data_IF_358714685949
#
_entry.id   IF_358714685949
#
_cell.length_a   1.000
_cell.length_b   1.000
_cell.length_c   1.000
_cell.angle_alpha   90.00
_cell.angle_beta   90.00
_cell.angle_gamma   90.00
#
_symmetry.space_group_name_H-M   'P 1'
#
loop_
_entity.id
_entity.type
_entity.pdbx_description
1 polymer ?
#
# COMPACT_ATOMS: atom_id res chain seq x y z
N UNK A 1 -5.12 -10.30 -18.48
CA UNK A 1 -5.05 -9.88 -16.74
C UNK A 1 -3.93 -10.15 -16.56
N UNK A 2 -2.95 -8.79 -15.47
CA UNK A 2 -2.03 -8.34 -15.27
C UNK A 2 -1.61 -8.70 -13.90
N UNK A 3 -1.21 -10.20 -13.44
CA UNK A 3 -0.93 -9.95 -11.76
C UNK A 3 0.75 -9.83 -11.38
N UNK A 4 0.57 -8.61 -10.31
CA UNK A 4 1.56 -8.03 -10.03
C UNK A 4 2.43 -8.15 -8.59
N UNK A 5 3.05 -8.70 -8.69
CA UNK A 5 3.88 -8.91 -7.42
C UNK A 5 4.39 -8.43 -6.46
N UNK A 6 4.50 -7.38 -6.06
CA UNK A 6 5.19 -6.13 -4.84
C UNK A 6 5.72 -6.86 -3.46
N UNK A 7 6.61 -6.16 -2.81
CA UNK A 7 6.56 -6.45 -1.78
C UNK A 7 6.67 -5.22 -0.49
N UNK A 8 6.48 -5.60 0.58
CA UNK A 8 6.06 -4.56 1.50
C UNK A 8 6.89 -4.91 3.07
N UNK A 9 7.35 -3.93 3.84
CA UNK A 9 8.09 -4.13 5.29
C UNK A 9 6.81 -3.18 6.23
N UNK A 10 6.58 -3.82 7.15
CA UNK A 10 5.39 -3.62 8.10
C UNK A 10 6.61 -2.71 9.21
N UNK A 11 7.89 -3.11 9.27
CA UNK A 11 8.58 -2.06 10.31
C UNK A 11 10.21 -2.62 9.59
N UNK A 12 10.95 -1.40 10.53
CA UNK A 12 12.35 -1.94 9.86
C UNK A 12 13.21 -3.25 10.37
N UNK A 13 13.37 -4.18 9.90
CA UNK A 13 13.98 -5.56 10.30
C UNK A 13 15.36 -5.40 9.58
N UNK A 14 16.05 -4.56 9.76
CA UNK A 14 17.26 -4.41 9.48
C UNK A 14 18.21 -3.88 9.98
N UNK A 15 19.12 -5.04 10.54
CA UNK A 15 20.54 -3.61 11.13
C UNK A 15 21.24 -2.42 11.05
N UNK A 16 20.85 -2.15 9.73
CA UNK A 16 21.45 -1.24 9.10
C UNK A 16 20.86 -0.98 7.78
N UNK A 17 20.90 0.55 7.22
CA UNK A 17 20.69 0.83 6.40
C UNK A 17 21.64 -0.29 4.84
N UNK A 18 22.63 -0.68 5.17
CA UNK A 18 23.56 -1.27 4.09
C UNK A 18 22.46 -2.65 3.81
N UNK A 19 21.62 -3.14 4.53
CA UNK A 19 21.09 -4.13 4.49
C UNK A 19 19.42 -3.87 3.62
N UNK A 20 19.02 -2.77 4.18
CA UNK A 20 18.04 -2.55 3.44
C UNK A 20 18.11 -2.30 1.98
N UNK A 21 19.65 -1.41 2.38
CA UNK A 21 19.59 -1.17 0.30
C UNK A 21 20.15 -2.59 -0.21
N UNK A 22 20.30 -3.52 0.46
CA UNK A 22 20.55 -4.85 -0.50
C UNK A 22 19.09 -5.40 -0.55
N UNK A 23 18.32 -5.34 -0.05
CA UNK A 23 16.91 -5.72 -0.11
C UNK A 23 16.64 -4.81 -1.18
N UNK A 24 16.50 -3.68 -1.26
CA UNK A 24 15.82 -2.86 -2.06
C UNK A 24 16.56 -3.07 -3.73
N UNK A 25 18.12 -3.83 -3.61
CA UNK A 25 18.64 -3.41 -5.04
C UNK A 25 18.61 -5.45 -5.66
N UNK A 26 17.99 -6.23 -4.78
CA UNK A 26 17.82 -7.30 -4.82
C UNK A 26 15.85 -6.78 -5.58
N UNK A 27 15.17 -6.42 -5.07
CA UNK A 27 13.98 -5.93 -5.82
C UNK A 27 14.05 -5.02 -7.31
N UNK A 28 15.13 -4.18 -7.43
CA UNK A 28 15.33 -3.33 -8.03
C UNK A 28 15.82 -4.69 -9.30
N UNK A 29 16.40 -5.22 -9.22
CA UNK A 29 17.25 -6.53 -10.30
C UNK A 29 16.39 -7.35 -10.46
N UNK A 30 15.05 -7.89 -10.30
CA UNK A 30 14.12 -9.03 -10.20
C UNK A 30 12.92 -8.26 -11.16
N UNK A 31 12.06 -9.29 -10.51
CA UNK A 31 10.77 -9.21 -11.52
C UNK A 31 9.62 -8.65 -10.41
N UNK A 32 10.08 -7.58 -9.18
CA UNK A 32 9.51 -7.17 -8.32
C UNK A 32 8.56 -6.30 -9.01
N UNK A 33 7.16 -6.31 -8.71
CA UNK A 33 6.82 -5.15 -9.15
C UNK A 33 6.67 -3.93 -8.54
N UNK A 34 6.96 -3.72 -7.38
CA UNK A 34 6.71 -2.60 -6.55
C UNK A 34 7.23 -3.09 -5.02
N UNK A 35 7.74 -1.88 -4.55
CA UNK A 35 8.01 -1.91 -2.63
C UNK A 35 7.37 -1.22 -2.05
N UNK A 36 6.91 -1.36 -0.78
CA UNK A 36 5.55 -0.56 -0.26
C UNK A 36 6.02 -0.34 1.75
N UNK A 37 5.76 0.53 2.04
CA UNK A 37 6.55 1.08 3.24
C UNK A 37 4.88 1.54 4.31
N UNK A 38 4.94 0.70 5.39
CA UNK A 38 3.79 1.26 5.90
C UNK A 38 4.20 2.39 6.74
N UNK A 39 3.65 3.28 6.62
CA UNK A 39 3.39 4.15 7.83
C UNK A 39 2.71 4.87 9.09
N UNK A 40 3.77 4.98 9.90
CA UNK A 40 3.83 5.39 11.53
C UNK A 40 4.63 6.51 12.23
N UNK A 41 3.98 7.38 12.41
CA UNK A 41 4.89 8.24 13.24
C UNK A 41 5.48 7.93 14.52
N UNK A 42 4.27 7.31 15.20
CA UNK A 42 4.97 6.94 16.64
C UNK A 42 4.97 5.28 16.75
N UNK A 43 5.96 4.67 17.03
CA UNK A 43 6.44 3.63 17.41
C UNK A 43 7.83 3.19 18.24
N UNK A 44 7.80 2.02 19.31
CA UNK A 44 8.59 1.84 19.66
C UNK A 44 9.12 0.17 19.07
N UNK A 45 8.72 -0.13 17.68
CA UNK A 45 9.61 -1.02 16.56
C UNK A 45 10.27 0.08 15.46
N UNK A 46 11.49 -0.58 15.16
CA UNK A 46 11.89 0.59 14.09
C UNK A 46 11.20 0.69 12.91
N UNK A 47 10.82 1.62 12.53
CA UNK A 47 10.59 2.13 11.67
C UNK A 47 10.51 3.57 10.45
N UNK A 48 11.15 2.98 9.11
CA UNK A 48 11.12 4.53 8.59
C UNK A 48 9.96 5.23 8.36
N UNK A 49 10.31 6.71 8.23
CA UNK A 49 9.33 7.63 7.93
C UNK A 49 8.90 7.53 6.23
N UNK A 50 7.90 7.30 6.33
CA UNK A 50 7.38 6.71 5.10
C UNK A 50 7.09 7.31 3.83
N UNK A 51 7.50 8.99 3.79
CA UNK A 51 7.61 9.79 2.76
C UNK A 51 9.00 10.17 2.72
N UNK A 52 10.09 10.34 3.80
CA UNK A 52 11.56 10.03 3.53
C UNK A 52 11.98 9.02 2.68
N UNK A 53 11.34 7.82 3.24
CA UNK A 53 12.10 6.55 2.59
C UNK A 53 11.04 6.64 1.04
N UNK A 54 10.11 7.04 0.72
CA UNK A 54 9.81 7.73 -0.45
C UNK A 54 10.86 8.16 -1.43
N UNK A 55 11.23 9.38 -0.91
CA UNK A 55 12.21 10.60 -1.69
C UNK A 55 13.13 9.86 -1.45
N UNK A 56 14.12 8.72 -0.94
CA UNK A 56 15.10 8.13 -1.13
C UNK A 56 15.19 7.09 -2.20
N UNK A 57 13.86 6.22 -2.28
CA UNK A 57 13.52 4.89 -3.39
C UNK A 57 13.68 6.36 -4.70
N UNK A 58 13.20 7.15 -4.51
CA UNK A 58 13.07 7.86 -5.97
C UNK A 58 14.30 7.96 -6.52
N UNK A 59 15.61 8.56 -5.42
CA UNK A 59 16.88 8.80 -6.25
C UNK A 59 17.59 7.31 -6.12
N UNK A 60 17.44 6.42 -5.48
CA UNK A 60 18.28 5.10 -5.24
C UNK A 60 17.76 3.94 -6.02
N UNK A 61 16.25 4.22 -7.37
CA UNK A 61 15.98 3.21 -8.04
C UNK A 61 15.97 3.98 -9.30
N UNK A 62 15.75 2.69 -10.48
CA UNK A 62 14.89 3.41 -12.06
C UNK A 62 13.90 2.62 -12.90
N UNK A 63 13.64 1.19 -11.65
CA UNK A 63 12.64 0.23 -12.07
C UNK A 63 11.60 0.41 -11.61
N UNK A 64 12.16 -0.16 -10.25
CA UNK A 64 11.06 -0.20 -9.39
C UNK A 64 9.58 1.08 -8.72
N UNK A 65 8.33 0.63 -8.52
CA UNK A 65 7.45 1.46 -8.72
C UNK A 65 7.81 1.18 -6.78
N UNK A 66 7.47 1.86 -6.61
CA UNK A 66 6.79 2.20 -4.91
C UNK A 66 6.09 2.94 -4.34
N UNK A 67 5.22 2.95 -2.92
CA UNK A 67 4.06 3.20 -2.57
C UNK A 67 4.22 3.30 -0.97
N UNK A 68 3.23 3.62 -0.32
CA UNK A 68 3.18 3.94 1.20
C UNK A 68 1.47 2.76 1.07
N UNK A 69 2.40 1.84 2.29
CA UNK A 69 0.50 0.87 2.69
C UNK A 69 0.17 1.43 4.00
N UNK A 70 -0.55 1.93 4.51
CA UNK A 70 -1.19 3.34 3.93
C UNK A 70 -1.12 4.75 4.87
N UNK A 71 -0.70 5.33 3.50
CA UNK A 71 -1.01 7.08 4.69
C UNK A 71 -1.98 7.37 5.49
N UNK A 72 -1.80 7.64 6.58
CA UNK A 72 -2.99 8.02 7.47
C UNK A 72 -2.89 9.74 7.43
N UNK A 73 -4.40 10.07 6.03
CA UNK A 73 -4.08 11.73 6.35
C UNK A 73 -4.49 12.20 7.39
N UNK A 74 -5.03 11.79 7.96
CA UNK A 74 -5.61 12.52 9.12
C UNK A 74 -4.32 13.34 10.14
N UNK A 75 -3.02 12.33 9.80
CA UNK A 75 -2.32 12.83 11.04
C UNK A 75 -1.14 13.70 10.37
N UNK A 76 -1.47 14.57 8.66
CA UNK A 76 -0.45 14.59 7.99
C UNK A 76 -1.08 16.38 7.42
N UNK A 77 -0.64 17.01 7.62
CA UNK A 77 -0.94 18.58 6.71
C UNK A 77 -1.02 18.07 4.92
N UNK A 78 -2.33 18.18 4.09
CA UNK A 78 -2.48 17.91 3.20
C UNK A 78 -1.83 18.69 2.32
N UNK A 79 -1.47 19.65 2.52
CA UNK A 79 -0.96 20.81 1.46
C UNK A 79 0.62 20.24 1.11
N UNK A 80 1.32 19.81 2.39
CA UNK A 80 2.58 19.56 2.50
C UNK A 80 2.66 18.03 1.90
N UNK A 81 1.89 17.26 2.17
CA UNK A 81 1.69 15.62 1.96
C UNK A 81 1.50 15.85 0.03
N UNK A 82 0.31 17.06 -0.59
CA UNK A 82 0.60 17.02 -1.60
C UNK A 82 1.35 17.08 -2.51
N UNK A 83 2.43 17.57 -1.97
CA UNK A 83 4.08 18.73 -2.39
C UNK A 83 4.67 17.51 -2.32
N UNK A 84 5.09 16.41 -1.19
CA UNK A 84 5.92 15.67 -1.34
C UNK A 84 5.65 14.97 -2.26
N UNK A 85 4.56 13.99 -2.46
CA UNK A 85 3.78 13.21 -3.44
C UNK A 85 4.38 13.02 -5.16
N UNK A 86 3.87 14.46 -4.98
CA UNK A 86 4.25 15.55 -6.70
C UNK A 86 5.99 15.44 -6.52
N UNK A 87 6.56 16.06 -5.07
CA UNK A 87 8.05 16.22 -5.72
C UNK A 87 8.63 14.75 -5.82
N UNK A 88 8.09 13.76 -5.13
CA UNK A 88 8.84 12.57 -5.43
C UNK A 88 8.05 11.69 -6.52
N UNK A 89 7.54 12.23 -7.30
CA UNK A 89 6.71 11.13 -8.37
C UNK A 89 7.47 12.36 -9.56
N UNK A 90 8.35 13.16 -9.30
CA UNK A 90 9.04 14.26 -10.50
C UNK A 90 10.45 13.12 -10.57
N UNK A 91 10.83 13.31 -9.22
CA UNK A 91 12.15 12.53 -8.91
C UNK A 91 12.63 11.35 -9.08
N UNK A 92 11.02 10.36 -9.43
CA UNK A 92 10.67 9.14 -9.93
C UNK A 92 10.83 9.23 -11.20
N UNK A 93 10.34 9.87 -11.76
CA UNK A 93 9.79 10.05 -13.41
C UNK A 93 8.35 8.92 -13.05
N UNK A 94 7.67 9.23 -12.40
CA UNK A 94 6.07 8.87 -12.30
C UNK A 94 6.24 7.20 -11.81
N UNK A 95 7.00 7.47 -10.89
CA UNK A 95 7.17 5.92 -10.43
C UNK A 95 6.38 5.46 -8.98
N UNK A 96 5.85 6.80 -8.42
CA UNK A 96 5.14 6.74 -6.87
C UNK A 96 3.90 6.30 -7.32
N UNK A 97 3.68 5.65 -6.33
CA UNK A 97 2.27 4.45 -6.00
C UNK A 97 1.75 4.98 -4.72
N UNK A 98 1.18 6.04 -4.56
CA UNK A 98 0.50 6.71 -3.48
C UNK A 98 -0.57 6.32 -2.65
N UNK A 99 -0.72 5.87 -1.34
CA UNK A 99 -1.90 5.23 -1.00
C UNK A 99 -2.32 5.39 0.25
N UNK A 100 -3.35 5.91 0.68
CA UNK A 100 -4.32 6.40 1.62
C UNK A 100 -4.94 6.13 2.56
N UNK A 101 -5.40 6.09 3.56
CA UNK A 101 -6.13 5.64 4.78
C UNK A 101 -6.54 6.41 5.95
N UNK A 102 -7.68 5.99 7.15
CA UNK A 102 -7.89 7.08 7.99
C UNK A 102 -7.08 6.86 9.66
N UNK A 103 -6.20 5.58 8.86
CA UNK A 103 -5.38 4.77 10.46
C UNK A 103 -6.06 4.42 11.32
N UNK A 104 -5.03 4.17 12.32
CA UNK A 104 -5.72 2.70 13.30
C UNK A 104 -7.01 3.83 14.19
N UNK A 105 -7.64 3.63 15.31
CA UNK A 105 -8.13 4.70 16.04
C UNK A 105 -7.36 4.28 17.07
N UNK A 106 -6.59 2.79 17.36
CA UNK A 106 -5.88 2.79 18.41
C UNK A 106 -4.21 3.23 18.58
N UNK A 107 -3.37 3.82 17.21
CA UNK A 107 -2.36 4.36 17.18
C UNK A 107 -2.02 5.45 18.49
N UNK A 108 -0.64 4.96 18.79
CA UNK A 108 -0.66 5.95 19.79
C UNK A 108 -0.34 7.61 18.75
N UNK A 109 -0.04 7.92 17.74
CA UNK A 109 0.15 9.25 17.03
C UNK A 109 -0.76 10.33 17.37
N UNK A 110 -2.24 9.68 17.71
CA UNK A 110 -3.10 10.52 17.63
C UNK A 110 -3.03 11.28 19.23
N UNK A 111 -2.54 10.78 20.03
CA UNK A 111 -2.58 11.39 21.42
C UNK A 111 -1.31 11.84 21.25
N UNK A 112 0.10 11.81 20.47
CA UNK A 112 0.91 12.10 20.50
C UNK A 112 1.47 13.38 19.79
N UNK A 113 0.49 13.60 18.99
CA UNK A 113 0.07 14.80 18.26
C UNK A 113 -1.17 15.75 18.45
N UNK A 114 -1.92 15.27 19.60
CA UNK A 114 -3.00 16.09 20.02
C UNK A 114 -4.32 16.37 19.25
N UNK A 115 -4.11 15.26 18.16
CA UNK A 115 -5.25 15.02 17.54
C UNK A 115 -6.56 13.74 17.76
N UNK A 116 -8.06 14.92 18.12
CA UNK A 116 -9.13 13.99 18.29
C UNK A 116 -9.26 12.66 17.41
N UNK A 117 -8.77 11.44 17.41
CA UNK A 117 -9.27 10.26 16.71
C UNK A 117 -10.36 10.78 15.77
N UNK A 118 -11.58 11.26 16.18
CA UNK A 118 -13.16 11.03 16.11
C UNK A 118 -13.37 11.52 15.14
N UNK A 119 -12.30 12.94 14.36
CA UNK A 119 -12.24 13.32 13.71
C UNK A 119 -11.48 13.19 12.50
N UNK A 120 -11.07 12.11 12.48
CA UNK A 120 -9.76 11.11 11.62
C UNK A 120 -10.64 11.13 10.20
N UNK A 121 -11.86 10.46 10.22
CA UNK A 121 -12.59 10.48 9.10
C UNK A 121 -12.79 11.48 7.89
N UNK A 122 -13.35 13.04 8.53
CA UNK A 122 -13.95 14.06 7.83
C UNK A 122 -12.27 14.58 7.74
N UNK A 123 -11.07 14.74 8.54
CA UNK A 123 -10.41 15.46 7.88
C UNK A 123 -9.68 14.37 6.70
N UNK A 124 -9.85 13.12 6.57
CA UNK A 124 -9.43 12.62 5.57
C UNK A 124 -10.10 12.79 4.37
N UNK A 125 -11.48 13.26 4.35
CA UNK A 125 -12.03 13.49 3.17
C UNK A 125 -11.87 15.00 2.53
N UNK A 126 -12.03 15.87 3.55
CA UNK A 126 -11.22 16.90 3.35
C UNK A 126 -9.58 16.84 2.48
N UNK A 127 -8.84 16.01 3.31
CA UNK A 127 -7.43 15.97 2.55
C UNK A 127 -7.50 15.46 1.44
N UNK A 128 -8.00 14.40 0.96
CA UNK A 128 -8.34 13.60 -0.10
C UNK A 128 -8.54 14.80 -0.97
N UNK A 129 -9.65 15.83 -1.10
CA UNK A 129 -10.22 16.87 -2.22
C UNK A 129 -9.07 17.89 -2.19
N UNK A 130 -8.72 18.07 -1.08
CA UNK A 130 -7.46 18.78 -1.38
C UNK A 130 -6.18 18.40 -2.25
N UNK A 131 -5.81 17.28 -1.91
CA UNK A 131 -4.83 16.85 -2.35
C UNK A 131 -4.75 16.51 -4.28
N UNK A 132 -6.19 15.81 -4.01
CA UNK A 132 -6.62 15.72 -5.43
C UNK A 132 -6.83 16.94 -6.45
N UNK A 133 -7.21 18.21 -5.75
CA UNK A 133 -6.89 19.31 -6.47
C UNK A 133 -5.66 20.35 -6.77
N UNK A 134 -4.93 20.18 -6.06
CA UNK A 134 -3.44 20.62 -5.85
C UNK A 134 -2.66 19.77 -6.67
N UNK A 135 -2.75 18.66 -7.01
CA UNK A 135 -2.41 18.19 -8.16
C UNK A 135 -2.64 18.65 -9.39
N UNK A 136 -3.69 19.16 -9.68
CA UNK A 136 -4.78 19.36 -11.46
C UNK A 136 -4.77 20.81 -11.14
N UNK A 137 -5.11 21.31 -10.31
CA UNK A 137 -5.76 22.97 -10.33
C UNK A 137 -4.61 23.72 -10.33
N UNK A 138 -4.12 24.95 -10.58
CA UNK A 138 -3.52 25.94 -10.60
C UNK A 138 -3.76 26.90 -9.55
N UNK A 139 -4.47 26.82 -8.76
CA UNK A 139 -4.70 27.29 -7.32
C UNK A 139 -5.90 26.76 -6.92
N UNK A 140 -5.82 26.27 -5.60
CA UNK A 140 -7.14 25.81 -5.21
C UNK A 140 -7.34 27.21 -3.70
N UNK A 141 -8.83 27.17 -4.11
CA UNK A 141 -9.48 27.41 -2.59
C UNK A 141 -10.02 26.47 -1.74
N UNK A 142 -10.28 26.18 -0.72
CA UNK A 142 -10.95 25.49 0.36
C UNK A 142 -11.64 25.75 1.75
N UNK A 143 -12.94 25.79 2.18
CA UNK A 143 -13.35 25.98 2.84
C UNK A 143 -13.84 25.15 3.61
N UNK A 144 -13.42 24.04 4.04
CA UNK A 144 -13.66 22.87 5.29
C UNK A 144 -13.93 22.98 6.62
N UNK A 145 -14.26 22.30 7.20
CA UNK A 145 -14.17 22.24 8.82
C UNK A 145 -12.87 22.19 9.44
N UNK A 146 -11.87 21.50 8.88
CA UNK A 146 -10.79 21.00 9.88
C UNK A 146 -9.61 22.36 8.71
N UNK A 147 -9.74 22.36 7.78
CA UNK A 147 -8.77 22.64 6.90
C UNK A 147 -9.60 24.27 6.22
N UNK A 148 -8.80 25.27 5.92
CA UNK A 148 -8.76 26.53 5.29
C UNK A 148 -7.88 26.73 4.33
N UNK A 149 -8.13 27.18 2.86
CA UNK A 149 -6.76 27.50 2.03
C UNK A 149 -7.68 28.65 1.10
N UNK A 150 -6.26 29.58 1.03
CA UNK A 150 -6.81 30.86 -0.08
C UNK A 150 -6.04 30.66 -1.50
N UNK A 151 -6.22 30.57 -2.34
CA UNK A 151 -5.04 30.11 -3.38
C UNK A 151 -4.08 29.63 -3.52
N UNK A 152 -3.89 28.52 -2.59
CA UNK A 152 -2.84 27.35 -2.42
C UNK A 152 -2.91 26.74 -3.86
N UNK A 153 -1.64 26.71 -4.26
CA UNK A 153 -0.86 26.03 -4.88
C UNK A 153 0.07 25.67 -4.89
N UNK A 154 0.50 24.35 -5.62
CA UNK A 154 1.96 23.66 -6.05
C UNK A 154 2.34 23.34 -7.20
N UNK A 155 4.07 23.62 -6.86
CA UNK A 155 4.45 23.46 -8.17
C UNK A 155 6.23 22.54 -7.81
N UNK A 156 6.84 21.60 -8.38
CA UNK A 156 5.79 21.33 -9.77
C UNK A 156 4.92 20.23 -9.72
N UNK A 157 3.99 20.00 -10.69
CA UNK A 157 2.53 18.94 -10.73
C UNK A 157 3.21 17.57 -10.68
N UNK A 158 2.40 16.61 -10.47
CA UNK A 158 3.25 15.17 -10.63
C UNK A 158 3.18 15.37 -12.23
N UNK A 159 4.47 14.52 -12.12
CA UNK A 159 4.81 13.79 -13.79
C UNK A 159 3.55 12.94 -14.60
N UNK A 160 2.79 12.33 -13.60
CA UNK A 160 1.85 11.29 -13.99
C UNK A 160 0.66 12.21 -13.80
N UNK A 161 -0.27 12.73 -15.29
CA UNK A 161 -1.49 13.11 -15.19
C UNK A 161 -2.02 12.95 -14.60
N UNK A 162 -2.49 11.71 -14.33
CA UNK A 162 -3.59 11.25 -13.07
C UNK A 162 -2.56 10.43 -12.39
N UNK A 163 -1.51 11.19 -11.26
CA UNK A 163 -1.17 10.35 -9.85
C UNK A 163 -1.83 9.60 -9.32
N UNK A 164 -1.66 8.48 -9.52
CA UNK A 164 -3.07 6.94 -9.18
C UNK A 164 -2.85 8.20 -7.30
N UNK A 165 -3.90 7.56 -6.69
CA UNK A 165 -4.69 7.51 -5.57
C UNK A 165 -5.49 6.51 -4.59
N UNK A 166 -4.48 5.51 -3.97
CA UNK A 166 -4.98 4.36 -4.07
C UNK A 166 -5.63 4.49 -2.45
N UNK A 167 -6.85 3.68 -2.19
CA UNK A 167 -7.69 4.31 -0.90
C UNK A 167 -7.34 2.77 -0.25
N UNK A 168 -7.04 2.92 0.96
CA UNK A 168 -6.72 1.53 2.23
C UNK A 168 -8.21 1.44 2.70
N UNK A 169 -8.92 0.28 3.37
CA UNK A 169 -9.77 0.49 4.22
C UNK A 169 -11.17 -0.72 3.90
N UNK A 170 -11.94 -0.73 4.29
CA UNK A 170 -12.99 -2.03 3.83
C UNK A 170 -14.31 -1.68 4.35
N UNK A 171 -14.25 -0.28 5.06
CA UNK A 171 -15.88 0.09 5.67
C UNK A 171 -16.32 0.52 4.60
N UNK A 172 -17.60 0.87 5.01
CA UNK A 172 -18.83 1.64 4.31
C UNK A 172 -18.08 3.38 3.77
N UNK A 173 -17.44 3.80 4.39
CA UNK A 173 -17.08 5.06 4.11
C UNK A 173 -15.36 4.91 3.56
N UNK A 174 -15.26 3.62 3.84
CA UNK A 174 -13.71 3.47 2.44
C UNK A 174 -14.35 3.36 1.28
N UNK A 175 -14.76 2.39 0.65
CA UNK A 175 -15.57 2.27 -0.63
C UNK A 175 -16.16 3.44 -0.59
N UNK A 176 -16.85 3.94 -0.21
CA UNK A 176 -17.49 5.68 -0.60
C UNK A 176 -16.00 6.43 -1.13
N UNK A 177 -15.02 6.56 -0.40
CA UNK A 177 -13.59 7.37 -0.60
C UNK A 177 -13.13 6.85 -2.30
N UNK A 178 -13.09 5.85 -2.32
CA UNK A 178 -12.39 4.86 -3.17
C UNK A 178 -13.52 4.79 -4.04
N UNK A 179 -14.58 5.43 -4.43
CA UNK A 179 -15.47 5.46 -5.59
C UNK A 179 -15.53 6.67 -5.89
N UNK A 180 -15.13 7.95 -4.72
CA UNK A 180 -15.00 9.48 -5.61
C UNK A 180 -13.98 9.72 -5.81
N UNK A 181 -12.88 9.27 -5.34
CA UNK A 181 -11.34 9.65 -5.82
C UNK A 181 -10.65 8.70 -5.93
N UNK A 182 -10.81 7.63 -5.22
CA UNK A 182 -9.46 6.43 -5.64
C UNK A 182 -9.32 6.30 -7.17
N UNK A 183 -7.87 5.74 -7.45
CA UNK A 183 -7.94 5.20 -8.85
C UNK A 183 -7.19 3.79 -8.58
N UNK A 184 -7.53 3.29 -7.04
CA UNK A 184 -7.29 1.75 -6.85
C UNK A 184 -7.78 1.54 -5.57
N UNK A 185 -7.87 0.42 -5.06
CA UNK A 185 -7.88 0.30 -3.44
C UNK A 185 -7.00 -0.90 -3.23
N UNK A 186 -6.61 -0.94 -1.79
CA UNK A 186 -5.46 -1.43 -0.98
C UNK A 186 -5.84 -2.18 -0.44
N UNK A 187 -6.06 -3.46 -0.04
CA UNK A 187 -6.30 -4.07 0.80
C UNK A 187 -5.13 -4.62 1.87
N UNK A 188 -5.47 -4.30 3.26
CA UNK A 188 -4.41 -4.40 4.39
C UNK A 188 -4.01 -5.68 5.16
N UNK A 189 -5.69 -6.04 5.37
CA UNK A 189 -5.50 -7.30 6.31
C UNK A 189 -7.04 -8.01 6.14
N UNK A 190 -7.55 -7.84 5.47
CA UNK A 190 -8.62 -8.61 4.86
C UNK A 190 -8.71 -9.88 4.74
N UNK A 191 -9.83 -11.23 4.90
CA UNK A 191 -9.80 -12.06 4.80
C UNK A 191 -10.11 -11.70 3.26
N UNK A 192 -9.99 -13.52 2.26
CA UNK A 192 -10.21 -13.13 1.09
C UNK A 192 -11.89 -12.65 0.30
N UNK A 193 -12.59 -13.72 1.21
CA UNK A 193 -14.02 -13.09 1.17
C UNK A 193 -14.47 -11.83 1.41
N UNK A 194 -13.77 -11.20 2.88
CA UNK A 194 -13.99 -9.98 2.78
C UNK A 194 -13.35 -8.90 1.71
N UNK A 195 -12.23 -9.10 1.23
CA UNK A 195 -11.70 -8.51 0.13
C UNK A 195 -12.46 -8.52 -1.26
N UNK A 196 -12.88 -9.66 -1.22
CA UNK A 196 -14.03 -9.72 -2.46
C UNK A 196 -15.52 -9.39 -2.59
N UNK A 197 -15.56 -9.30 -1.43
CA UNK A 197 -16.75 -8.44 -1.12
C UNK A 197 -16.65 -6.67 -1.26
N UNK A 198 -15.41 -6.18 -0.54
CA UNK A 198 -14.78 -4.51 -0.61
C UNK A 198 -15.07 -4.44 -2.16
N UNK A 199 -14.27 -5.37 -3.56
CA UNK A 199 -14.45 -4.88 -4.43
C UNK A 199 -15.36 -4.90 -5.24
N UNK A 200 -16.24 -6.07 -4.75
CA UNK A 200 -17.88 -6.14 -5.74
C UNK A 200 -18.64 -4.75 -5.41
N UNK A 201 -18.43 -4.16 -4.04
CA UNK A 201 -19.36 -3.61 -3.32
C UNK A 201 -18.64 -1.40 -4.15
N UNK A 202 -17.05 -1.97 -4.26
CA UNK A 202 -16.41 -0.72 -5.04
C UNK A 202 -16.75 -0.66 -6.45
N UNK A 203 -16.88 -1.60 -7.21
CA UNK A 203 -17.49 -1.84 -8.42
C UNK A 203 -18.80 -1.15 -8.73
N UNK A 204 -19.48 -1.29 -7.76
CA UNK A 204 -20.90 -1.40 -7.46
C UNK A 204 -21.54 0.30 -7.43
N UNK A 205 -20.55 1.12 -6.47
CA UNK A 205 -20.92 2.52 -6.57
C UNK A 205 -19.58 3.56 -7.39
N UNK A 206 -19.03 2.52 -8.23
CA UNK A 206 -18.33 3.41 -9.14
C UNK A 206 -19.03 4.28 -10.33
N UNK A 207 -20.36 3.06 -10.94
CA UNK A 207 -21.11 3.93 -11.40
C UNK A 207 -21.58 5.45 -11.04
N UNK A 208 -22.45 5.58 -9.95
CA UNK A 208 -23.03 6.61 -9.32
C UNK A 208 -22.03 7.49 -9.35
N UNK A 209 -20.83 7.20 -9.41
CA UNK A 209 -19.54 8.88 -8.92
C UNK A 209 -19.01 8.91 -10.41
N UNK A 210 -19.58 8.36 -11.56
CA UNK A 210 -19.49 8.68 -12.96
C UNK A 210 -17.76 8.22 -12.94
N UNK A 211 -17.41 7.38 -12.18
CA UNK A 211 -16.00 6.62 -12.83
C UNK A 211 -15.98 5.19 -12.78
N UNK A 212 -14.51 4.63 -12.82
CA UNK A 212 -14.21 3.15 -13.60
C UNK A 212 -12.98 3.14 -12.71
N UNK A 213 -12.03 1.93 -12.33
CA UNK A 213 -10.80 2.13 -11.93
C UNK A 213 -10.38 0.62 -12.99
N UNK A 214 -9.11 0.62 -13.38
CA UNK A 214 -8.85 -0.72 -13.84
C UNK A 214 -8.88 -1.49 -12.91
N UNK A 215 -9.12 -3.12 -13.68
CA UNK A 215 -9.21 -4.15 -13.28
C UNK A 215 -7.96 -4.73 -12.27
N UNK A 216 -6.44 -4.29 -12.93
CA UNK A 216 -5.31 -4.35 -12.26
C UNK A 216 -5.12 -3.37 -11.14
N UNK A 217 -6.31 -2.68 -10.70
CA UNK A 217 -6.15 -1.65 -9.54
C UNK A 217 -6.79 -2.13 -8.26
N UNK A 218 -7.19 -3.48 -8.26
CA UNK A 218 -7.47 -3.97 -6.92
C UNK A 218 -6.10 -4.77 -6.25
N UNK A 219 -6.18 -4.27 -4.99
CA UNK A 219 -4.37 -4.87 -4.64
C UNK A 219 -5.19 -5.59 -3.07
N UNK A 220 -3.93 -6.56 -2.98
CA UNK A 220 -4.20 -7.29 -1.26
C UNK A 220 -3.30 -7.12 -1.02
N UNK A 221 -2.81 -7.85 0.09
CA UNK A 221 -1.71 -8.03 1.24
C UNK A 221 -1.64 -8.77 2.14
N UNK A 222 -0.68 -9.53 2.40
CA UNK A 222 -0.43 -10.98 2.67
C UNK A 222 0.86 -11.11 3.47
N UNK A 223 1.16 -11.47 4.75
CA UNK A 223 1.94 -12.63 4.77
C UNK A 223 2.74 -13.76 5.06
N UNK A 224 4.00 -13.63 4.39
CA UNK A 224 4.05 -15.45 3.30
C UNK A 224 5.77 -15.66 3.97
N UNK A 225 5.64 -16.88 4.30
CA UNK A 225 6.95 -17.67 4.67
C UNK A 225 7.32 -19.09 4.32
N UNK A 226 8.19 -19.00 3.26
CA UNK A 226 9.42 -20.41 3.27
C UNK A 226 9.56 -21.23 4.06
N UNK A 227 9.03 -22.61 4.04
CA UNK A 227 9.01 -22.92 5.61
C UNK A 227 7.81 -23.50 6.77
N UNK A 228 8.24 -23.68 7.52
CA UNK A 228 6.96 -24.84 8.69
C UNK A 228 6.30 -23.99 9.27
N UNK A 229 4.92 -23.74 9.41
CA UNK A 229 4.39 -23.03 10.69
C UNK A 229 4.64 -23.20 12.14
N UNK A 230 5.55 -24.00 12.07
CA UNK A 230 5.96 -24.91 13.37
C UNK A 230 7.34 -23.75 13.27
N UNK A 231 8.04 -23.21 12.88
CA UNK A 231 9.20 -21.98 12.79
C UNK A 231 8.45 -21.28 13.70
N UNK A 232 9.76 -20.82 14.72
CA UNK A 232 9.50 -20.29 16.01
C UNK A 232 9.11 -19.05 15.56
N UNK A 233 9.34 -18.12 14.56
CA UNK A 233 10.01 -16.78 13.85
C UNK A 233 7.85 -16.95 13.23
N UNK A 234 7.62 -17.97 12.55
CA UNK A 234 6.52 -17.55 12.33
C UNK A 234 5.12 -17.85 12.98
N UNK A 235 5.49 -18.58 13.96
CA UNK A 235 4.14 -19.36 15.27
C UNK A 235 4.64 -17.87 16.17
N UNK A 236 5.08 -16.70 16.62
CA UNK A 236 5.35 -15.83 17.02
C UNK A 236 4.14 -14.71 16.13
N UNK A 237 4.65 -14.85 14.95
CA UNK A 237 3.89 -13.76 14.14
C UNK A 237 2.58 -14.07 13.74
N UNK A 238 2.27 -15.17 14.19
CA UNK A 238 0.91 -15.90 14.16
C UNK A 238 0.10 -15.45 14.92
N UNK A 239 0.86 -16.04 16.24
CA UNK A 239 0.18 -15.92 17.68
C UNK A 239 -0.26 -14.10 17.88
N UNK A 240 0.48 -13.30 17.27
CA UNK A 240 0.54 -12.09 17.90
C UNK A 240 -0.48 -11.31 16.73
N UNK A 241 -0.35 -12.02 15.63
CA UNK A 241 -1.43 -11.87 14.78
C UNK A 241 -3.44 -12.03 15.34
N UNK A 242 -3.24 -12.71 15.85
CA UNK A 242 -4.17 -13.50 16.21
C UNK A 242 -4.70 -12.83 17.91
N UNK A 243 -4.24 -12.46 18.12
CA UNK A 243 -3.95 -11.52 19.92
C UNK A 243 -4.19 -10.81 19.49
N UNK A 244 -3.84 -9.43 18.67
CA UNK A 244 -4.19 -8.85 17.71
C UNK A 244 -5.58 -7.85 16.99
N UNK A 245 -5.74 -9.12 16.49
CA UNK A 245 -7.03 -9.01 15.44
C UNK A 245 -8.14 -9.78 15.98
N UNK A 246 -8.31 -11.34 16.96
CA UNK A 246 -9.09 -12.37 17.12
C UNK A 246 -9.36 -13.09 15.89
N UNK A 247 -8.53 -13.16 14.99
CA UNK A 247 -8.75 -13.84 13.64
C UNK A 247 -7.93 -15.06 13.70
N UNK A 248 -7.59 -15.95 12.84
CA UNK A 248 -7.38 -17.05 12.10
C UNK A 248 -6.34 -16.46 11.39
N UNK A 249 -4.57 -16.97 12.19
CA UNK A 249 -3.99 -16.75 10.74
C UNK A 249 -3.67 -17.28 9.46
N UNK A 250 -4.24 -18.51 9.74
CA UNK A 250 -4.08 -19.72 8.58
C UNK A 250 -4.52 -18.84 7.20
N UNK A 251 -5.75 -18.31 7.32
CA UNK A 251 -6.41 -17.49 6.43
C UNK A 251 -5.92 -16.15 5.85
N UNK A 252 -4.84 -15.96 6.70
CA UNK A 252 -4.17 -14.77 6.34
C UNK A 252 -2.98 -14.66 5.63
N UNK A 253 -2.09 -15.58 6.28
CA UNK A 253 -0.64 -16.10 6.67
C UNK A 253 -0.62 -17.36 4.80
N UNK A 254 0.45 -16.85 3.88
CA UNK A 254 1.11 -17.94 3.24
C UNK A 254 2.19 -18.51 3.89
N UNK A 255 1.90 -19.58 4.13
CA UNK A 255 3.20 -20.78 4.71
C UNK A 255 3.62 -21.89 4.32
N UNK A 256 4.58 -22.26 4.03
CA UNK A 256 4.84 -23.24 3.17
C UNK A 256 6.28 -23.37 1.87
N UNK A 257 5.60 -23.80 0.67
CA UNK A 257 6.46 -23.53 -0.48
C UNK A 257 5.73 -22.65 -1.40
N UNK A 258 6.54 -22.30 -2.57
CA UNK A 258 5.90 -21.43 -3.87
C UNK A 258 4.63 -21.99 -4.23
N UNK A 259 3.97 -23.06 -4.15
CA UNK A 259 2.63 -23.45 -4.17
C UNK A 259 1.88 -22.43 -3.29
N UNK A 260 2.18 -22.70 -2.01
CA UNK A 260 1.14 -21.99 -1.01
C UNK A 260 1.05 -20.78 -1.33
N UNK A 261 2.11 -20.08 -1.57
CA UNK A 261 1.68 -18.72 -1.82
C UNK A 261 1.01 -18.27 -3.11
N UNK A 262 1.12 -19.40 -4.10
CA UNK A 262 1.08 -18.78 -5.38
C UNK A 262 -0.60 -19.69 -5.62
N UNK A 263 -0.74 -20.37 -4.51
CA UNK A 263 -2.66 -20.62 -3.94
C UNK A 263 -3.18 -19.98 -3.99
N UNK A 264 -2.53 -18.87 -2.38
CA UNK A 264 -3.14 -17.87 -2.00
C UNK A 264 -3.26 -16.93 -2.96
N UNK A 265 -2.26 -16.52 -4.10
CA UNK A 265 -2.67 -15.61 -4.69
C UNK A 265 -3.71 -15.31 -5.93
N UNK A 266 -4.19 -17.39 -6.55
CA UNK A 266 -4.83 -17.42 -7.19
C UNK A 266 -6.51 -17.58 -6.43
N UNK A 267 -6.58 -17.45 -4.76
CA UNK A 267 -7.23 -16.97 -3.95
C UNK A 267 -7.94 -15.71 -4.80
N UNK A 268 -7.60 -15.21 -4.43
CA UNK A 268 -7.66 -13.81 -4.65
C UNK A 268 -7.68 -13.35 -5.88
N UNK A 269 -6.62 -13.68 -7.16
CA UNK A 269 -6.96 -13.60 -8.11
C UNK A 269 -8.28 -14.19 -8.95
N UNK A 270 -9.48 -14.89 -8.50
CA UNK A 270 -10.37 -15.49 -8.46
C UNK A 270 -11.62 -14.49 -8.13
N UNK A 271 -11.61 -13.64 -7.25
CA UNK A 271 -11.85 -12.17 -6.60
C UNK A 271 -11.78 -11.23 -7.87
N UNK A 272 -10.64 -11.06 -8.66
CA UNK A 272 -10.79 -9.66 -9.45
C UNK A 272 -9.50 -8.86 -8.72
N UNK A 273 -8.97 -9.57 -7.97
CA UNK A 273 -7.47 -8.78 -7.10
C UNK A 273 -6.67 -9.20 -7.94
N UNK A 274 -5.45 -8.18 -8.45
CA UNK A 274 -4.50 -8.54 -9.53
C UNK A 274 -3.37 -7.56 -8.95
N UNK A 275 -3.37 -6.45 -7.95
CA UNK A 275 -2.26 -6.33 -7.42
C UNK A 275 -1.81 -6.78 -5.92
N UNK A 276 -0.52 -7.59 -5.84
CA UNK A 276 -0.34 -7.74 -4.44
C UNK A 276 1.12 -7.17 -3.70
N UNK A 277 0.75 -6.87 -2.14
CA UNK A 277 1.77 -6.54 -1.48
C UNK A 277 2.05 -7.59 -0.72
N UNK A 278 3.62 -8.78 -0.70
CA UNK A 278 3.32 -9.51 0.25
C UNK A 278 4.42 -9.12 1.00
N UNK A 279 4.60 -10.20 2.38
CA UNK A 279 5.46 -9.23 3.77
C UNK A 279 6.53 -10.81 3.65
N UNK A 280 7.39 -10.35 3.83
CA UNK A 280 8.15 -11.50 4.52
C UNK A 280 8.22 -11.72 5.73
N UNK A 281 8.21 -12.98 6.54
CA UNK A 281 7.84 -12.61 8.00
C UNK A 281 9.60 -12.90 8.62
N UNK A 282 10.13 -12.22 9.65
CA UNK A 282 11.60 -12.27 9.84
C UNK A 282 12.08 -11.06 10.01
N UNK A 283 13.14 -11.30 10.62
CA UNK A 283 14.34 -10.42 10.38
C UNK A 283 15.45 -10.18 9.68
N UNK A 284 16.05 -9.17 9.67
CA UNK A 284 17.67 -9.26 8.89
C UNK A 284 17.98 -9.98 7.42
N UNK A 285 18.96 -11.00 8.20
CA UNK A 285 19.09 -12.15 7.06
C UNK A 285 17.18 -12.86 6.70
N UNK A 286 16.79 -13.38 7.19
CA UNK A 286 15.56 -14.06 7.15
C UNK A 286 14.87 -13.38 6.01
N UNK A 287 14.53 -11.88 5.98
CA UNK A 287 13.78 -11.35 5.10
C UNK A 287 15.19 -10.93 3.94
N UNK A 288 15.91 -10.94 3.76
CA UNK A 288 16.97 -11.29 2.80
C UNK A 288 16.20 -12.56 2.04
N UNK A 289 16.52 -13.67 2.75
CA UNK A 289 16.55 -14.59 2.57
C UNK A 289 14.76 -15.26 1.65
N UNK A 290 13.79 -14.89 2.47
CA UNK A 290 12.64 -14.99 1.91
C UNK A 290 12.23 -14.17 0.61
N UNK A 291 12.86 -13.53 0.61
CA UNK A 291 12.71 -12.47 -0.32
C UNK A 291 13.48 -13.17 -1.61
N UNK A 292 14.40 -14.05 -1.41
CA UNK A 292 15.18 -14.20 -2.93
C UNK A 292 14.79 -15.37 -3.16
N UNK A 293 14.10 -16.28 -2.14
CA UNK A 293 13.20 -17.23 -2.07
C UNK A 293 11.93 -16.99 -3.05
N UNK A 294 11.20 -16.23 -2.77
CA UNK A 294 9.84 -15.53 -3.66
C UNK A 294 10.44 -14.96 -5.01
N UNK A 295 11.38 -14.33 -5.02
CA UNK A 295 12.08 -13.72 -6.76
C UNK A 295 12.24 -14.58 -7.42
N UNK A 296 13.10 -16.28 -6.66
CA UNK A 296 13.18 -17.31 -7.46
C UNK A 296 12.19 -18.21 -8.07
N UNK A 297 11.47 -18.29 -7.07
CA UNK A 297 10.56 -19.68 -7.55
C UNK A 297 8.93 -19.38 -7.49
N UNK A 298 8.73 -17.94 -6.77
CA UNK A 298 7.28 -17.57 -7.27
C UNK A 298 7.19 -17.00 -8.55
N UNK A 299 7.79 -15.46 -8.65
CA UNK A 299 7.89 -14.68 -9.64
C UNK A 299 8.04 -15.14 -11.18
N UNK A 300 8.48 -16.50 -11.77
CA UNK A 300 9.09 -16.90 -13.12
C UNK A 300 7.46 -17.68 -12.99
N UNK A 301 6.51 -17.97 -11.82
CA UNK A 301 5.27 -18.95 -12.40
C UNK A 301 4.51 -18.16 -12.44
N UNK A 302 4.21 -16.76 -11.46
CA UNK A 302 3.49 -15.81 -12.06
C UNK A 302 2.84 -15.27 -13.33
N UNK A 303 3.86 -15.23 -14.14
CA UNK A 303 3.39 -14.82 -15.72
C UNK A 303 2.97 -15.95 -16.42
N UNK A 304 3.72 -17.23 -16.08
CA UNK A 304 3.05 -18.78 -16.60
C UNK A 304 1.06 -18.88 -16.18
N UNK A 305 1.10 -19.05 -14.96
CA UNK A 305 -0.13 -19.13 -14.18
C UNK A 305 -1.33 -18.28 -14.66
N UNK A 306 -0.79 -16.58 -14.65
CA UNK A 306 -1.54 -15.26 -15.02
C UNK A 306 -0.81 -14.73 -16.41
N UNK A 307 -1.03 -15.13 -18.07
CA UNK A 307 -0.16 -14.66 -18.76
C UNK A 307 -1.15 -13.26 -19.20
N UNK A 308 0.07 -12.38 -19.07
CA UNK A 308 -0.61 -11.03 -19.30
C UNK A 308 -1.50 -10.73 -21.01
N UNK A 309 -2.75 -10.76 -20.84
CA UNK A 309 -3.55 -10.20 -22.23
C UNK A 309 -3.19 -9.23 -22.37
N UNK A 310 -2.68 -9.12 -24.17
CA UNK A 310 -2.56 -7.58 -24.85
C UNK A 310 -4.07 -6.96 -24.29
N UNK A 311 -3.54 -5.69 -23.94
CA UNK A 311 -4.44 -4.58 -24.14
C UNK A 311 -4.88 -5.04 -25.20
N UNK A 312 -6.33 -4.55 -25.73
CA UNK A 312 -6.83 -4.53 -26.98
C UNK A 312 -6.59 -3.05 -27.00
N UNK A 313 -5.87 -2.68 -28.38
CA UNK A 313 -5.34 -1.45 -28.63
C UNK A 313 -6.97 -0.79 -29.16
#
# INVERSE_FOLDING_TARGET
>A
MTVAIGLGLMDYPFAGAGDYWRWVDMCEQSGVDSIWQTDRLVSRTPILECMAAMAALAGRTRRLRFGMNVVSLALRDPVLLAKQCATIDVLSEGRLLPAFGIGSPLGPEWQALDIDTRTRGRRTDESLEIIARLWREDSVDFAGRHYRLKAASISPKPVQPDLPMWIGGSSEAAIKRTAKYGTGWQGGGETIEDAIRVVAAIKQALPAAGRTIDEDHYGASFPFYFGSANDGTVAKAMDAYAKRTGRDPTKQFAVGDANSILDRVGQYVAGGIQKFILRPIGSGDQVLAQTRQLIEQVLPQVGVRWPKTAKAA
#
